data_IF_288412563492
#
_entry.id   IF_288412563492
#
_cell.length_a   1.000
_cell.length_b   1.000
_cell.length_c   1.000
_cell.angle_alpha   90.00
_cell.angle_beta   90.00
_cell.angle_gamma   90.00
#
_symmetry.space_group_name_H-M   'P 1'
#
loop_
_entity.id
_entity.type
_entity.pdbx_description
1 polymer ?
#
# COMPACT_ATOMS: atom_id res chain seq x y z
N UNK A 1 -17.36 -0.91 -0.71
CA UNK A 1 -17.56 0.55 -1.39
C UNK A 1 -18.00 0.88 -2.29
N UNK A 2 -18.45 2.39 -2.96
CA UNK A 2 -17.96 2.72 -3.90
C UNK A 2 -16.71 4.01 -4.12
N UNK A 3 -15.83 3.22 -4.93
CA UNK A 3 -14.35 4.12 -4.93
C UNK A 3 -14.20 5.13 -5.59
N UNK A 4 -15.10 5.17 -7.02
CA UNK A 4 -15.16 6.03 -8.15
C UNK A 4 -14.38 7.31 -7.68
N UNK A 5 -15.67 8.13 -6.54
CA UNK A 5 -15.23 9.58 -6.32
C UNK A 5 -14.05 10.07 -5.88
N UNK A 6 -14.01 8.63 -4.82
CA UNK A 6 -12.15 8.63 -4.54
C UNK A 6 -11.09 8.61 -5.23
N UNK A 7 -11.23 7.89 -6.33
CA UNK A 7 -10.15 7.83 -7.14
C UNK A 7 -10.28 8.86 -7.95
N UNK A 8 -11.25 9.35 -8.57
CA UNK A 8 -11.15 10.98 -9.39
C UNK A 8 -10.51 11.89 -8.66
N UNK A 9 -11.13 11.99 -7.25
CA UNK A 9 -10.15 13.16 -7.12
C UNK A 9 -8.28 12.99 -6.51
N UNK A 10 -8.29 11.49 -6.24
CA UNK A 10 -6.38 10.85 -6.48
C UNK A 10 -6.22 11.31 -7.77
N UNK A 11 -6.83 10.89 -8.74
CA UNK A 11 -6.37 11.24 -10.31
C UNK A 11 -6.51 12.69 -11.00
N UNK A 12 -6.94 13.58 -10.04
CA UNK A 12 -6.85 14.87 -10.05
C UNK A 12 -6.27 15.55 -9.81
N UNK A 13 -5.23 14.77 -8.66
CA UNK A 13 -3.91 15.42 -7.97
C UNK A 13 -2.63 15.23 -8.67
N UNK A 14 -1.42 16.02 -8.34
CA UNK A 14 -0.36 15.88 -8.99
C UNK A 14 0.62 14.85 -8.71
N UNK A 15 0.52 14.21 -7.81
CA UNK A 15 0.72 12.78 -7.50
C UNK A 15 0.73 12.05 -8.01
N UNK A 16 1.99 11.03 -8.42
CA UNK A 16 2.18 9.57 -8.68
C UNK A 16 2.66 9.01 -7.95
N UNK A 17 2.41 7.36 -8.40
CA UNK A 17 3.04 6.50 -7.23
C UNK A 17 3.65 5.33 -8.21
N UNK A 18 4.27 4.19 -7.38
CA UNK A 18 4.46 3.43 -7.77
C UNK A 18 4.07 2.58 -6.43
N UNK A 19 2.91 1.16 -6.93
CA UNK A 19 2.30 0.79 -5.97
C UNK A 19 2.74 -0.92 -5.75
N UNK A 20 3.23 -1.31 -4.49
CA UNK A 20 3.69 -3.01 -4.24
C UNK A 20 2.51 -3.16 -3.71
N UNK A 21 2.09 -4.71 -3.65
CA UNK A 21 1.20 -4.88 -3.04
C UNK A 21 1.41 -6.55 -3.37
N UNK A 22 1.57 -7.73 -2.10
CA UNK A 22 1.76 -8.80 -1.75
C UNK A 22 1.05 -9.31 -0.39
N UNK A 23 -0.39 -10.30 -0.74
CA UNK A 23 -0.93 -11.30 -0.23
C UNK A 23 -2.14 -10.71 -0.04
N UNK A 24 -2.74 -9.54 0.25
CA UNK A 24 -3.62 -8.67 -0.19
C UNK A 24 -3.57 -7.05 -0.63
N UNK A 25 -4.96 -6.55 -1.07
CA UNK A 25 -4.59 -4.86 -1.67
C UNK A 25 -4.57 -5.17 -3.24
N UNK A 26 -4.69 -5.65 -3.74
CA UNK A 26 -4.59 -6.10 -5.19
C UNK A 26 -6.19 -5.28 -5.98
N UNK A 27 -7.13 -5.03 -5.46
CA UNK A 27 -8.29 -4.91 -6.27
C UNK A 27 -8.64 -3.14 -5.83
N UNK A 28 -7.38 -2.91 -4.95
CA UNK A 28 -7.02 -0.79 -5.45
C UNK A 28 -6.30 -0.44 -6.54
N UNK A 29 -5.56 -1.77 -6.97
CA UNK A 29 -4.83 -1.75 -8.33
C UNK A 29 -5.59 -1.86 -9.64
N UNK A 30 -6.69 -2.91 -9.51
CA UNK A 30 -7.80 -2.76 -10.33
C UNK A 30 -8.90 -1.65 -10.48
N UNK A 31 -9.21 -1.12 -9.35
CA UNK A 31 -9.94 0.23 -9.04
C UNK A 31 -9.51 1.59 -9.26
N UNK A 32 -8.25 1.62 -9.44
CA UNK A 32 -7.36 2.64 -9.86
C UNK A 32 -7.41 2.72 -11.21
N UNK A 33 -6.52 1.40 -12.00
CA UNK A 33 -6.89 1.64 -13.31
C UNK A 33 -8.34 1.44 -14.09
N UNK A 34 -9.28 1.28 -13.57
CA UNK A 34 -10.60 1.10 -13.84
C UNK A 34 -11.21 2.57 -14.07
N UNK A 35 -10.92 3.74 -13.51
CA UNK A 35 -11.12 4.96 -13.43
C UNK A 35 -10.28 5.55 -14.28
N UNK A 36 -10.99 6.26 -15.04
CA UNK A 36 -10.29 7.75 -16.20
C UNK A 36 -9.35 8.44 -15.52
N UNK A 37 -8.56 8.10 -16.13
CA UNK A 37 -7.01 9.08 -15.46
C UNK A 37 -6.31 8.62 -15.00
N UNK A 38 -6.06 7.15 -14.78
CA UNK A 38 -4.55 6.33 -14.07
C UNK A 38 -3.45 6.93 -14.28
N UNK A 39 -3.36 6.96 -15.78
CA UNK A 39 -1.92 7.80 -16.07
C UNK A 39 -1.62 8.83 -15.60
N UNK A 40 -2.13 9.93 -14.84
CA UNK A 40 -1.91 10.47 -13.97
C UNK A 40 -0.91 10.75 -12.51
N UNK A 41 -1.51 9.17 -12.30
CA UNK A 41 -1.36 8.82 -10.93
C UNK A 41 -0.71 7.74 -10.69
N UNK A 42 -0.65 6.51 -11.69
CA UNK A 42 0.00 5.43 -12.01
C UNK A 42 1.60 5.38 -12.54
N UNK A 43 2.21 5.20 -11.92
CA UNK A 43 3.62 4.91 -12.59
C UNK A 43 3.91 3.53 -12.80
N UNK A 44 3.56 2.76 -11.99
CA UNK A 44 3.89 1.46 -12.19
C UNK A 44 2.78 0.62 -10.41
N UNK A 45 3.05 -0.73 -11.17
CA UNK A 45 2.09 -1.20 -10.29
C UNK A 45 2.44 -2.80 -10.35
N UNK A 46 3.61 -3.58 -9.00
CA UNK A 46 3.83 -4.99 -9.19
C UNK A 46 3.45 -5.33 -7.83
N UNK A 47 3.20 -6.64 -8.26
CA UNK A 47 2.93 -7.86 -7.28
C UNK A 47 4.09 -8.49 -7.45
N UNK A 48 5.27 -8.33 -6.44
CA UNK A 48 6.34 -9.33 -6.03
C UNK A 48 5.43 -10.77 -5.03
N UNK A 49 4.95 -11.75 -5.71
CA UNK A 49 4.21 -12.85 -4.27
C UNK A 49 4.88 -13.97 -3.78
N UNK A 50 5.82 -14.29 -4.47
CA UNK A 50 6.66 -15.41 -4.25
C UNK A 50 7.93 -14.67 -3.41
N UNK A 51 8.41 -15.51 -2.61
CA UNK A 51 9.61 -15.31 -1.74
C UNK A 51 11.05 -14.92 -2.43
N UNK A 52 10.88 -15.52 -4.19
CA UNK A 52 11.78 -14.94 -4.72
C UNK A 52 11.72 -13.75 -5.32
N UNK A 53 10.53 -13.29 -6.05
CA UNK A 53 10.19 -12.41 -6.48
C UNK A 53 10.17 -11.64 -5.32
N UNK A 54 10.10 -11.00 -3.87
CA UNK A 54 9.97 -9.96 -2.84
C UNK A 54 11.36 -10.07 -2.90
N UNK A 55 12.27 -10.94 -2.54
CA UNK A 55 13.80 -10.63 -2.37
C UNK A 55 14.24 -10.12 -3.28
N UNK A 56 13.84 -10.25 -4.58
CA UNK A 56 14.50 -9.51 -5.90
C UNK A 56 14.03 -8.05 -5.47
N UNK A 57 12.85 -8.14 -5.41
CA UNK A 57 12.43 -6.49 -5.50
C UNK A 57 13.13 -5.34 -4.17
N UNK A 58 13.20 -6.49 -3.00
CA UNK A 58 13.81 -5.76 -1.72
C UNK A 58 15.25 -5.41 -1.73
N UNK A 59 15.94 -6.56 -2.69
CA UNK A 59 17.39 -6.75 -2.55
C UNK A 59 17.72 -7.35 -1.52
N UNK A 60 16.72 -7.92 -0.51
CA UNK A 60 17.28 -8.93 0.28
C UNK A 60 16.01 -9.62 0.87
N UNK A 61 16.18 -11.08 1.31
CA UNK A 61 15.08 -11.56 1.88
C UNK A 61 14.67 -10.81 2.96
N UNK A 62 13.11 -10.53 3.31
CA UNK A 62 12.87 -9.85 4.65
C UNK A 62 12.69 -10.97 5.70
N UNK A 63 13.24 -10.77 7.10
CA UNK A 63 12.66 -11.93 7.81
C UNK A 63 11.21 -12.35 8.13
N UNK A 64 10.59 -11.57 8.60
CA UNK A 64 9.57 -11.58 7.78
C UNK A 64 7.96 -11.13 6.86
N UNK A 65 7.77 -11.56 6.09
CA UNK A 65 7.00 -11.30 4.70
C UNK A 65 5.84 -10.50 4.88
N UNK A 66 5.05 -10.34 6.34
CA UNK A 66 3.82 -9.53 6.77
C UNK A 66 4.10 -9.04 7.81
N UNK A 67 5.06 -8.05 7.92
CA UNK A 67 5.35 -7.22 9.08
C UNK A 67 5.11 -5.53 8.98
N UNK A 68 5.31 -4.96 9.81
CA UNK A 68 5.42 -3.41 9.49
C UNK A 68 6.71 -2.78 8.95
N UNK A 69 7.71 -3.31 8.85
CA UNK A 69 9.60 -2.97 8.74
C UNK A 69 9.52 -3.60 6.95
N UNK A 70 8.81 -4.85 6.72
CA UNK A 70 8.38 -5.39 5.15
C UNK A 70 7.43 -4.55 4.85
N UNK A 71 6.43 -3.83 5.10
CA UNK A 71 5.32 -2.82 4.41
C UNK A 71 6.27 -1.67 4.52
N UNK A 72 7.11 -1.11 5.24
CA UNK A 72 7.90 0.38 5.13
C UNK A 72 9.22 -0.19 4.10
N UNK A 73 9.78 -1.19 3.74
CA UNK A 73 10.72 -1.31 2.84
C UNK A 73 10.49 -1.32 1.45
N UNK A 74 9.18 -2.25 1.62
CA UNK A 74 8.32 -2.37 0.22
C UNK A 74 7.82 -0.69 -0.45
N UNK A 75 7.50 -0.15 0.71
CA UNK A 75 7.32 1.48 0.22
C UNK A 75 8.13 2.09 -0.13
N UNK A 76 9.64 2.22 0.55
CA UNK A 76 10.27 2.71 -0.06
C UNK A 76 11.56 2.17 -1.31
N UNK A 77 11.16 1.24 -1.43
CA UNK A 77 11.57 0.37 -2.73
C UNK A 77 10.89 1.29 -4.13
N UNK A 78 9.76 1.00 -3.65
CA UNK A 78 8.93 2.01 -4.31
C UNK A 78 8.79 3.13 -4.59
N UNK A 79 9.06 3.98 -3.47
CA UNK A 79 9.23 5.36 -3.69
C UNK A 79 10.79 5.79 -4.87
N UNK A 80 11.55 4.93 -4.36
CA UNK A 80 13.12 5.13 -5.19
C UNK A 80 12.74 4.80 -6.81
N UNK A 81 11.96 3.65 -6.91
CA UNK A 81 11.53 3.46 -8.37
C UNK A 81 10.66 4.43 -9.03
N UNK A 82 10.01 5.08 -7.94
CA UNK A 82 8.76 6.35 -8.81
C UNK A 82 9.58 7.56 -8.66
N UNK A 83 10.60 7.77 -8.04
CA UNK A 83 11.80 8.59 -8.17
C UNK A 83 12.58 8.47 -9.92
N UNK A 84 13.10 7.19 -10.47
CA UNK A 84 13.57 7.18 -11.44
C UNK A 84 12.44 6.75 -12.48
N UNK A 85 10.78 6.88 -12.55
CA UNK A 85 9.88 6.46 -13.06
C UNK A 85 9.57 8.18 -14.05
N UNK A 86 9.86 8.96 -13.46
CA UNK A 86 9.29 10.16 -12.73
C UNK A 86 10.05 11.14 -14.21
N UNK A 87 9.31 11.77 -14.95
CA UNK A 87 9.69 12.35 -16.01
C UNK A 87 10.26 13.34 -16.00
N UNK A 88 10.26 14.23 -14.70
CA UNK A 88 10.60 15.72 -14.34
C UNK A 88 10.60 15.47 -12.68
N UNK A 89 11.75 15.78 -12.19
CA UNK A 89 12.35 16.04 -10.54
C UNK A 89 11.02 16.50 -10.07
N UNK A 90 10.86 17.89 -10.55
CA UNK A 90 9.47 18.56 -9.88
C UNK A 90 8.15 17.68 -9.91
N UNK A 91 7.75 16.75 -10.58
CA UNK A 91 6.73 15.71 -10.43
C UNK A 91 7.07 15.35 -8.82
N UNK A 92 5.49 15.59 -8.30
CA UNK A 92 5.40 14.77 -6.73
C UNK A 92 5.01 13.08 -6.84
N UNK A 93 6.15 12.46 -6.25
CA UNK A 93 5.97 11.21 -6.20
C UNK A 93 5.73 10.01 -4.81
N UNK A 94 5.44 8.92 -4.69
CA UNK A 94 5.18 8.37 -3.59
C UNK A 94 5.32 6.89 -4.15
N UNK A 95 6.06 5.85 -3.13
CA UNK A 95 6.29 4.83 -3.03
C UNK A 95 4.74 4.25 -2.25
N UNK A 96 3.64 3.67 -2.18
CA UNK A 96 2.80 2.72 -2.05
C UNK A 96 3.60 0.96 -1.91
N UNK A 97 2.99 0.68 -0.60
CA UNK A 97 3.23 -0.83 -0.47
C UNK A 97 2.00 -1.40 0.06
N UNK A 98 1.74 -2.42 0.41
CA UNK A 98 0.58 -3.63 0.98
C UNK A 98 1.57 -5.30 1.50
N UNK A 99 1.55 -5.52 2.29
CA UNK A 99 1.69 -6.97 2.93
C UNK A 99 0.57 -7.42 3.44
N UNK A 100 0.21 -8.58 3.54
CA UNK A 100 -1.16 -9.08 3.79
C UNK A 100 -0.81 -10.52 3.95
N UNK A 101 -1.83 -10.62 5.08
CA UNK A 101 -1.83 -12.17 5.72
C UNK A 101 -3.43 -12.46 5.58
N UNK A 102 -4.38 -13.09 4.74
CA UNK A 102 -5.91 -12.55 4.90
C UNK A 102 -6.28 -14.32 5.41
N UNK A 103 -7.59 -14.33 4.79
CA UNK A 103 -8.36 -15.83 4.83
C UNK A 103 -7.78 -16.78 3.77
N UNK A 104 -7.58 -17.57 4.09
CA UNK A 104 -6.73 -18.58 2.90
C UNK A 104 -7.82 -20.25 3.13
N UNK A 105 -7.61 -20.78 2.25
CA UNK A 105 -8.13 -22.33 1.75
C UNK A 105 -7.62 -23.25 2.99
N UNK A 106 -6.74 -22.94 4.11
CA UNK A 106 -6.13 -23.76 5.02
C UNK A 106 -6.45 -22.62 6.35
N UNK A 107 -7.50 -23.09 7.73
CA UNK A 107 -6.69 -22.30 9.20
C UNK A 107 -5.65 -22.06 9.53
N UNK A 108 -5.41 -20.90 9.35
CA UNK A 108 -4.60 -20.06 10.36
C UNK A 108 -4.60 -19.78 11.18
N UNK A 109 -3.13 -20.18 12.09
CA UNK A 109 -3.07 -20.02 13.42
C UNK A 109 -2.80 -18.76 14.05
N UNK A 110 -2.31 -17.93 13.46
CA UNK A 110 -2.01 -16.37 13.36
C UNK A 110 -3.31 -15.10 13.28
N UNK A 111 -3.25 -14.32 13.45
CA UNK A 111 -3.54 -13.27 12.89
C UNK A 111 -4.51 -12.83 11.43
N UNK A 112 -5.23 -12.79 11.32
CA UNK A 112 -5.05 -11.91 9.73
C UNK A 112 -4.87 -10.08 10.24
N UNK A 113 -4.02 -10.32 9.24
CA UNK A 113 -3.46 -8.61 9.00
C UNK A 113 -3.04 -7.79 7.76
N UNK A 114 -3.45 -6.83 8.07
CA UNK A 114 -2.52 -6.04 6.55
C UNK A 114 -1.84 -5.05 7.29
N UNK A 115 -0.54 -4.35 6.18
CA UNK A 115 0.54 -3.32 6.67
C UNK A 115 0.45 -2.70 5.35
N UNK A 116 0.08 -1.24 5.25
CA UNK A 116 0.05 -0.50 4.44
C UNK A 116 1.18 0.61 4.48
N UNK A 117 2.19 0.63 3.67
CA UNK A 117 3.43 1.69 3.72
C UNK A 117 3.09 2.55 2.86
N UNK A 118 3.74 3.81 3.25
CA UNK A 118 3.37 4.86 2.29
C UNK A 118 5.14 6.01 2.72
N UNK A 119 5.59 5.76 1.77
CA UNK A 119 6.75 6.43 1.54
C UNK A 119 6.62 7.40 0.42
N UNK A 120 7.04 9.04 1.06
CA UNK A 120 7.19 10.15 0.36
C UNK A 120 8.72 10.30 0.52
N UNK A 121 9.40 11.88 0.29
CA UNK A 121 10.83 12.31 0.37
C UNK A 121 10.88 12.75 2.08
N UNK A 122 9.99 13.01 2.99
CA UNK A 122 10.18 13.27 3.93
C UNK A 122 10.03 12.04 4.78
N UNK A 123 8.93 11.22 4.89
CA UNK A 123 8.88 10.44 5.99
C UNK A 123 8.19 9.36 5.27
N UNK A 124 8.20 8.07 5.79
CA UNK A 124 7.45 6.22 5.55
C UNK A 124 6.43 6.34 6.60
N UNK A 125 5.28 6.04 6.56
CA UNK A 125 4.43 5.96 7.44
C UNK A 125 3.94 4.54 6.92
N UNK A 126 3.40 3.86 8.08
CA UNK A 126 2.94 2.34 8.30
C UNK A 126 1.64 2.50 8.67
N UNK A 127 0.60 2.21 8.15
CA UNK A 127 -0.98 1.59 8.70
C UNK A 127 -0.91 0.05 8.85
N UNK A 128 -1.43 -0.10 10.21
CA UNK A 128 -1.29 -1.88 10.33
C UNK A 128 -2.84 -2.04 10.64
N UNK A 129 -3.36 -2.64 9.64
CA UNK A 129 -4.83 -3.17 9.72
C UNK A 129 -4.73 -4.57 10.85
N UNK A 130 -5.12 -4.70 11.79
CA UNK A 130 -5.45 -5.99 12.23
C UNK A 130 -7.06 -6.37 11.91
N UNK A 131 -7.26 -7.95 11.76
CA UNK A 131 -8.52 -7.96 11.07
C UNK A 131 -9.94 -9.14 12.07
N UNK A 132 -10.78 -8.77 12.04
CA UNK A 132 -11.57 -9.53 13.23
C UNK A 132 -11.57 -11.15 12.43
N UNK A 133 -11.21 -11.97 12.97
CA UNK A 133 -10.87 -13.00 12.08
C UNK A 133 -12.19 -13.99 12.14
N UNK A 134 -12.63 -14.33 11.25
CA UNK A 134 -13.85 -15.68 10.78
C UNK A 134 -15.11 -14.44 10.23
N UNK A 135 -14.67 -13.16 10.75
CA UNK A 135 -15.99 -12.19 10.15
C UNK A 135 -16.34 -12.19 9.20
N UNK A 136 -15.09 -11.99 8.19
CA UNK A 136 -15.29 -11.83 6.44
C UNK A 136 -14.86 -13.05 5.71
N UNK A 137 -15.03 -13.26 4.57
CA UNK A 137 -14.55 -14.05 3.91
C UNK A 137 -13.68 -13.30 3.30
N UNK A 138 -12.35 -14.27 2.14
CA UNK A 138 -11.19 -13.85 1.57
C UNK A 138 -11.71 -12.43 0.48
N UNK A 139 -13.25 -12.25 0.25
CA UNK A 139 -12.97 -10.99 -0.70
C UNK A 139 -13.39 -9.90 0.11
N UNK A 140 -14.21 -10.52 1.25
CA UNK A 140 -14.49 -9.17 2.23
C UNK A 140 -13.25 -8.60 2.47
N UNK A 141 -12.00 -9.25 3.44
CA UNK A 141 -11.02 -9.52 3.92
C UNK A 141 -10.00 -8.09 2.90
N UNK A 142 -10.49 -8.90 1.57
CA UNK A 142 -9.22 -7.99 0.55
C UNK A 142 -9.89 -6.80 0.33
N UNK A 143 -11.27 -6.26 0.28
CA UNK A 143 -12.06 -5.18 -0.24
C UNK A 143 -11.28 -4.65 0.92
N UNK A 144 -11.43 -4.91 2.14
CA UNK A 144 -10.94 -3.94 3.13
C UNK A 144 -9.81 -3.00 3.12
N UNK A 145 -8.84 -4.12 2.91
CA UNK A 145 -7.10 -4.29 2.95
C UNK A 145 -7.33 -2.72 1.25
N UNK A 146 -7.53 -3.24 0.21
CA UNK A 146 -7.60 -2.56 -0.91
C UNK A 146 -8.02 -0.86 -0.40
N UNK A 147 -9.46 -0.90 0.24
CA UNK A 147 -10.34 0.12 0.99
C UNK A 147 -9.07 1.21 1.33
N UNK A 148 -8.32 0.25 2.36
CA UNK A 148 -6.68 1.16 3.59
C UNK A 148 -6.49 1.67 2.02
N UNK A 149 -5.95 0.43 1.18
CA UNK A 149 -4.27 1.39 0.60
C UNK A 149 -5.34 2.55 -0.30
N UNK A 150 -6.30 2.71 -1.08
CA UNK A 150 -6.98 3.91 -1.77
C UNK A 150 -6.96 4.97 -0.72
N UNK A 151 -7.41 4.77 0.26
CA UNK A 151 -7.22 5.82 1.29
C UNK A 151 -5.76 7.07 1.54
N UNK A 152 -4.96 5.47 2.49
CA UNK A 152 -3.57 5.91 2.14
C UNK A 152 -3.06 6.82 0.94
N UNK A 153 -3.31 6.01 -0.40
CA UNK A 153 -2.78 7.11 -1.37
C UNK A 153 -3.66 8.64 -1.57
N UNK A 154 -4.93 8.39 -0.87
CA UNK A 154 -5.46 9.95 -0.85
C UNK A 154 -4.91 10.79 0.19
N UNK A 155 -4.33 10.02 1.24
CA UNK A 155 -3.73 11.29 2.47
C UNK A 155 -2.72 11.55 1.60
N UNK A 156 -1.76 11.12 0.96
CA UNK A 156 -0.24 11.55 -0.09
C UNK A 156 -0.81 12.34 -1.06
N UNK A 157 -1.98 12.35 -1.69
CA UNK A 157 -2.69 13.12 -2.88
C UNK A 157 -3.44 14.65 -2.07
N UNK A 158 -3.33 14.93 -0.60
CA UNK A 158 -3.93 15.77 0.50
C UNK A 158 -6.11 15.76 0.03
N UNK A 159 -6.05 14.23 -0.34
CA UNK A 159 -7.91 14.21 -0.81
C UNK A 159 -8.42 13.27 0.67
N UNK A 160 -9.56 14.19 1.29
CA UNK A 160 -10.19 13.52 2.77
C UNK A 160 -11.02 12.45 1.79
N UNK A 161 -11.31 11.04 2.22
CA UNK A 161 -11.95 10.32 1.87
C UNK A 161 -13.51 10.45 2.68
N UNK A 162 -14.20 10.47 1.40
CA UNK A 162 -15.75 11.01 1.99
C UNK A 162 -16.21 9.68 2.42
N UNK A 163 -15.69 8.72 2.46
CA UNK A 163 -16.63 7.41 3.11
C UNK A 163 -14.90 6.80 4.28
N UNK A 164 -15.79 6.68 5.28
CA UNK A 164 -15.09 5.71 6.40
C UNK A 164 -14.70 4.00 6.18
N UNK A 165 -13.42 3.65 6.37
CA UNK A 165 -13.75 2.12 6.09
C UNK A 165 -14.26 1.96 7.29
N UNK A 166 -15.14 0.29 6.31
CA UNK A 166 -16.20 -0.42 7.55
C UNK A 166 -15.42 -1.54 8.42
N UNK A 167 -14.62 -0.42 9.51
CA UNK A 167 -14.26 -1.74 10.71
C UNK A 167 -15.36 -2.16 11.28
N UNK A 168 -15.31 -3.25 11.92
CA UNK A 168 -15.93 -4.20 13.00
C UNK A 168 -15.30 -3.47 14.07
N UNK A 169 -15.82 -4.01 15.26
CA UNK A 169 -15.20 -3.49 16.49
C UNK A 169 -14.08 -4.24 17.11
N UNK A 170 -14.10 -5.33 16.53
CA UNK A 170 -12.37 -5.98 17.35
C UNK A 170 -11.58 -5.79 15.86
N UNK A 171 -11.65 -5.21 15.02
CA UNK A 171 -10.45 -4.45 13.50
C UNK A 171 -9.88 -3.28 14.44
N UNK A 172 -8.86 -3.52 14.07
CA UNK A 172 -7.69 -2.60 14.86
C UNK A 172 -7.04 -2.05 14.01
N UNK A 173 -6.94 -0.58 13.44
CA UNK A 173 -5.93 0.25 12.75
C UNK A 173 -5.26 0.88 13.63
N UNK A 174 -4.00 0.42 13.50
CA UNK A 174 -2.90 1.80 13.89
C UNK A 174 -1.66 2.50 12.99
N UNK A 175 -1.24 3.37 13.32
CA UNK A 175 -0.31 4.18 12.25
C UNK A 175 0.96 4.10 13.27
N UNK A 176 2.26 3.79 12.38
CA UNK A 176 3.34 4.06 12.85
C UNK A 176 4.15 4.98 11.92
N UNK A 177 4.84 5.88 12.65
CA UNK A 177 5.94 6.96 11.61
C UNK A 177 6.52 6.89 11.92
N UNK A 178 8.09 7.27 11.02
CA UNK A 178 9.62 7.38 11.03
C UNK A 178 9.99 7.99 9.99
N UNK A 179 10.83 9.16 10.06
CA UNK A 179 11.39 10.23 9.62
C UNK A 179 12.24 9.02 8.39
N UNK A 180 12.51 9.71 7.60
CA UNK A 180 13.44 9.35 6.35
C UNK A 180 14.48 9.77 6.74
N UNK A 181 15.65 8.78 7.28
CA UNK A 181 17.23 8.98 7.36
C UNK A 181 17.54 8.42 6.05
N UNK A 182 17.44 8.90 4.84
CA UNK A 182 18.84 8.77 3.96
C UNK A 182 19.99 8.18 4.41
N UNK A 183 20.61 6.96 4.69
CA UNK A 183 21.60 6.31 5.24
C UNK A 183 21.86 6.45 4.04
N UNK A 184 22.87 8.04 3.65
CA UNK A 184 23.90 8.25 2.59
C UNK A 184 24.72 6.61 3.22
N UNK A 185 24.94 5.77 2.24
CA UNK A 185 25.84 5.31 2.23
C UNK A 185 26.22 4.84 0.81
N UNK A 186 27.13 6.19 0.62
CA UNK A 186 28.45 5.74 -0.55
C UNK A 186 29.25 5.53 0.30
N UNK A 187 30.25 4.21 -0.72
CA UNK A 187 31.76 3.67 -0.34
C UNK A 187 32.12 5.14 -1.29
#
# INVERSE_FOLDING_TARGET
MDNIPLITHIHASPVMAVIVVTGGGSQAIADLLAVPGASRTVLEALVPYSDKSMTEFLGASPTQAVSIETAAALAQQAYQRACSLREAEEISVVGLSCTATLVTDRPKKGDHRAHVGLCTSEYTQVFSLTLQKGARDRIGEERLVSDLLLQVLALACNVVPSVQLPLLSEDRLNQTTSDWHTHDSRP
#
